data_IF_932025159052
#
_entry.id   IF_932025159052
#
_cell.length_a   1.000
_cell.length_b   1.000
_cell.length_c   1.000
_cell.angle_alpha   90.00
_cell.angle_beta   90.00
_cell.angle_gamma   90.00
#
_symmetry.space_group_name_H-M   'P 1'
#
loop_
_entity.id
_entity.type
_entity.pdbx_description
1 polymer ?
2 non-polymer ?
3 non-polymer ?
4 non-polymer ?
5 non-polymer ?
6 non-polymer ?
7 non-polymer ?
8 water ?
#
# COMPACT_ATOMS: atom_id res chain seq x y z
N UNK A 2 -2.41 -15.16 19.78
CA UNK A 2 -3.14 -15.10 21.04
C UNK A 2 -4.54 -14.50 20.83
N UNK A 3 -5.52 -15.39 20.72
CA UNK A 3 -6.89 -15.00 20.41
C UNK A 3 -6.91 -14.11 19.16
N UNK A 4 -6.22 -14.55 18.10
CA UNK A 4 -6.30 -13.87 16.82
C UNK A 4 -7.73 -13.92 16.38
N UNK A 5 -8.32 -12.77 16.16
CA UNK A 5 -9.66 -12.68 15.61
C UNK A 5 -9.66 -11.74 14.41
N UNK A 6 -9.97 -12.32 13.26
CA UNK A 6 -10.01 -11.60 12.00
C UNK A 6 -11.45 -11.22 11.71
N UNK A 7 -11.70 -9.95 11.45
CA UNK A 7 -13.05 -9.46 11.16
C UNK A 7 -13.10 -9.00 9.73
N UNK A 8 -14.03 -9.54 8.96
CA UNK A 8 -14.23 -9.10 7.58
C UNK A 8 -15.63 -9.55 7.15
N UNK A 9 -16.04 -9.15 5.95
CA UNK A 9 -17.24 -9.69 5.30
C UNK A 9 -17.05 -11.17 4.94
N UNK A 10 -18.15 -11.81 4.56
CA UNK A 10 -18.08 -13.16 4.00
C UNK A 10 -17.71 -13.09 2.53
N UNK A 11 -16.42 -12.82 2.31
CA UNK A 11 -15.79 -12.70 1.00
C UNK A 11 -14.33 -13.05 1.21
N UNK A 12 -13.67 -13.42 0.12
CA UNK A 12 -12.20 -13.47 0.12
C UNK A 12 -11.69 -12.04 0.30
N UNK A 13 -11.95 -11.21 -0.70
CA UNK A 13 -11.64 -9.80 -0.65
C UNK A 13 -10.29 -9.46 -0.06
N UNK A 14 -10.29 -8.43 0.79
CA UNK A 14 -9.06 -7.93 1.38
C UNK A 14 -8.61 -8.67 2.63
N UNK A 15 -9.40 -9.63 3.11
CA UNK A 15 -8.96 -10.47 4.23
C UNK A 15 -8.17 -11.68 3.75
N UNK A 16 -8.35 -12.08 2.50
CA UNK A 16 -7.85 -13.39 2.08
C UNK A 16 -6.34 -13.55 2.23
N UNK A 17 -5.57 -12.49 2.03
CA UNK A 17 -4.11 -12.62 2.20
C UNK A 17 -3.75 -13.02 3.63
N UNK A 18 -4.47 -12.46 4.60
CA UNK A 18 -4.25 -12.80 5.99
C UNK A 18 -4.61 -14.29 6.22
N UNK A 19 -5.74 -14.71 5.64
CA UNK A 19 -6.19 -16.08 5.76
C UNK A 19 -5.18 -17.05 5.14
N UNK A 20 -4.58 -16.72 4.00
CA UNK A 20 -3.54 -17.58 3.43
C UNK A 20 -2.34 -17.72 4.37
N UNK A 21 -1.93 -16.60 4.95
CA UNK A 21 -0.75 -16.60 5.81
C UNK A 21 -0.98 -17.43 7.09
N UNK A 22 -2.13 -17.24 7.73
CA UNK A 22 -2.48 -18.09 8.87
C UNK A 22 -2.48 -19.58 8.49
N UNK A 23 -3.04 -19.90 7.33
CA UNK A 23 -3.04 -21.29 6.87
C UNK A 23 -1.63 -21.81 6.69
N UNK A 24 -0.80 -21.05 5.98
CA UNK A 24 0.56 -21.50 5.67
C UNK A 24 1.42 -21.69 6.91
N UNK A 25 1.28 -20.78 7.87
CA UNK A 25 2.07 -20.82 9.09
C UNK A 25 1.46 -21.70 10.16
N UNK A 26 0.28 -22.25 9.89
CA UNK A 26 -0.45 -23.12 10.82
C UNK A 26 -0.75 -22.39 12.13
N UNK A 27 -1.32 -21.20 11.99
CA UNK A 27 -1.71 -20.37 13.15
C UNK A 27 -3.21 -20.36 13.27
N UNK A 28 -3.72 -20.78 14.42
CA UNK A 28 -5.13 -20.82 14.69
C UNK A 28 -5.68 -19.41 14.89
N UNK A 29 -6.86 -19.16 14.34
CA UNK A 29 -7.48 -17.84 14.44
C UNK A 29 -8.97 -18.01 14.32
N UNK A 30 -9.70 -17.00 14.78
CA UNK A 30 -11.15 -16.94 14.59
C UNK A 30 -11.43 -16.17 13.31
N UNK A 31 -12.08 -16.81 12.35
CA UNK A 31 -12.41 -16.19 11.07
C UNK A 31 -13.82 -15.61 11.14
N UNK A 32 -13.93 -14.41 11.68
CA UNK A 32 -15.23 -13.80 11.97
C UNK A 32 -15.74 -13.08 10.74
N UNK A 33 -16.83 -13.58 10.19
CA UNK A 33 -17.45 -13.01 8.99
C UNK A 33 -18.74 -12.28 9.34
N UNK A 34 -18.86 -11.05 8.88
CA UNK A 34 -20.05 -10.28 9.23
C UNK A 34 -20.94 -10.07 8.02
N UNK A 35 -22.24 -10.17 8.25
CA UNK A 35 -23.21 -9.90 7.21
C UNK A 35 -23.29 -8.40 7.02
N UNK A 36 -23.64 -7.99 5.80
CA UNK A 36 -23.75 -6.58 5.45
C UNK A 36 -24.62 -5.82 6.44
N UNK A 37 -25.73 -6.45 6.86
CA UNK A 37 -26.66 -5.78 7.78
C UNK A 37 -26.06 -5.39 9.12
N UNK A 38 -25.03 -6.10 9.57
CA UNK A 38 -24.44 -5.85 10.88
C UNK A 38 -23.28 -4.88 10.80
N UNK A 39 -22.87 -4.50 9.60
CA UNK A 39 -21.73 -3.59 9.42
C UNK A 39 -21.94 -2.16 9.98
N UNK A 40 -23.10 -1.52 9.72
CA UNK A 40 -23.27 -0.17 10.26
C UNK A 40 -23.01 -0.01 11.77
N UNK A 41 -23.39 -1.01 12.56
CA UNK A 41 -23.15 -0.94 14.02
C UNK A 41 -21.68 -1.17 14.39
N UNK A 42 -20.98 -1.98 13.59
CA UNK A 42 -19.58 -2.32 13.84
C UNK A 42 -18.63 -1.20 13.41
N UNK A 43 -18.91 -0.61 12.25
CA UNK A 43 -18.02 0.40 11.65
C UNK A 43 -17.47 1.47 12.63
N UNK A 44 -18.34 2.12 13.41
CA UNK A 44 -17.81 3.18 14.29
C UNK A 44 -16.95 2.70 15.47
N UNK A 45 -16.97 1.41 15.77
CA UNK A 45 -16.15 0.84 16.85
C UNK A 45 -14.70 0.58 16.44
N UNK A 46 -14.41 0.65 15.14
CA UNK A 46 -13.08 0.41 14.62
C UNK A 46 -12.35 1.75 14.45
N UNK A 47 -11.16 1.90 15.05
CA UNK A 47 -10.37 3.13 14.91
C UNK A 47 -10.39 3.83 13.52
N UNK A 48 -10.23 3.07 12.43
CA UNK A 48 -10.28 3.64 11.05
C UNK A 48 -11.56 3.30 10.21
N UNK A 49 -12.55 2.66 10.82
CA UNK A 49 -13.86 2.47 10.17
C UNK A 49 -13.86 1.53 8.97
N UNK A 50 -12.83 0.70 8.83
CA UNK A 50 -12.72 -0.20 7.68
C UNK A 50 -12.31 -1.58 8.13
N UNK A 51 -12.61 -2.54 7.26
CA UNK A 51 -12.23 -3.93 7.49
C UNK A 51 -11.40 -4.40 6.28
N UNK A 52 -10.50 -5.36 6.47
CA UNK A 52 -10.35 -6.17 7.67
C UNK A 52 -9.62 -5.49 8.82
N UNK A 53 -9.91 -5.97 10.02
CA UNK A 53 -9.08 -5.73 11.19
C UNK A 53 -8.73 -7.08 11.81
N UNK A 54 -7.67 -7.08 12.59
CA UNK A 54 -7.22 -8.24 13.32
C UNK A 54 -7.01 -7.88 14.78
N UNK A 55 -7.74 -8.57 15.66
CA UNK A 55 -7.51 -8.43 17.08
C UNK A 55 -6.37 -9.35 17.50
N UNK A 56 -5.37 -8.77 18.16
CA UNK A 56 -4.12 -9.44 18.54
C UNK A 56 -3.73 -8.88 19.89
N UNK A 57 -3.67 -9.70 20.94
CA UNK A 57 -3.20 -9.26 22.27
C UNK A 57 -3.88 -7.98 22.78
N UNK A 58 -5.20 -7.90 22.63
CA UNK A 58 -5.95 -6.72 23.05
C UNK A 58 -5.88 -5.48 22.15
N UNK A 59 -5.10 -5.55 21.08
CA UNK A 59 -5.01 -4.47 20.09
C UNK A 59 -5.91 -4.80 18.92
N UNK A 60 -6.45 -3.78 18.26
CA UNK A 60 -7.10 -3.94 16.98
C UNK A 60 -6.20 -3.37 15.90
N UNK A 61 -5.58 -4.26 15.14
CA UNK A 61 -4.74 -3.88 14.01
C UNK A 61 -5.61 -3.69 12.78
N UNK A 62 -5.21 -2.80 11.89
CA UNK A 62 -5.92 -2.58 10.65
C UNK A 62 -4.92 -2.54 9.48
N UNK A 63 -5.48 -2.50 8.28
CA UNK A 63 -4.77 -2.52 7.00
C UNK A 63 -4.28 -3.91 6.64
N UNK A 64 -4.92 -4.52 5.64
CA UNK A 64 -4.70 -5.94 5.34
C UNK A 64 -3.22 -6.25 5.10
N UNK A 65 -2.51 -5.38 4.38
CA UNK A 65 -1.14 -5.69 4.03
C UNK A 65 -0.18 -5.41 5.17
N UNK A 66 -0.50 -4.39 5.99
CA UNK A 66 0.26 -4.20 7.23
C UNK A 66 0.17 -5.43 8.14
N UNK A 67 -1.04 -5.95 8.27
CA UNK A 67 -1.28 -7.13 9.08
C UNK A 67 -0.56 -8.34 8.48
N UNK A 68 -0.68 -8.53 7.16
CA UNK A 68 0.03 -9.63 6.51
C UNK A 68 1.53 -9.55 6.77
N UNK A 69 2.09 -8.35 6.65
CA UNK A 69 3.51 -8.16 6.87
C UNK A 69 3.89 -8.48 8.33
N UNK A 70 3.03 -8.11 9.28
CA UNK A 70 3.24 -8.45 10.69
C UNK A 70 3.32 -9.97 10.89
N UNK A 71 2.38 -10.68 10.29
CA UNK A 71 2.30 -12.12 10.49
C UNK A 71 3.47 -12.84 9.87
N UNK A 72 4.06 -12.29 8.81
CA UNK A 72 5.20 -12.91 8.15
C UNK A 72 6.55 -12.43 8.66
N UNK A 73 6.58 -11.54 9.63
CA UNK A 73 7.85 -11.01 10.11
C UNK A 73 8.75 -12.15 10.58
N UNK A 74 10.01 -12.11 10.17
CA UNK A 74 11.03 -13.08 10.56
C UNK A 74 10.77 -14.48 10.01
N UNK A 75 9.98 -14.57 8.95
CA UNK A 75 9.76 -15.82 8.25
C UNK A 75 10.27 -15.67 6.84
N UNK A 76 10.55 -16.80 6.19
CA UNK A 76 10.99 -16.75 4.81
C UNK A 76 9.92 -16.16 3.89
N UNK A 77 8.66 -16.27 4.27
CA UNK A 77 7.58 -15.70 3.46
C UNK A 77 7.74 -14.22 3.21
N UNK A 78 8.41 -13.51 4.13
CA UNK A 78 8.63 -12.08 3.98
C UNK A 78 9.65 -11.71 2.92
N UNK A 79 10.48 -12.67 2.53
CA UNK A 79 11.76 -12.41 1.88
C UNK A 79 12.85 -12.56 2.92
N UNK A 80 13.94 -13.20 2.51
CA UNK A 80 14.98 -13.55 3.48
C UNK A 80 15.89 -12.39 3.86
N UNK A 81 16.18 -11.52 2.92
CA UNK A 81 17.02 -10.33 3.17
C UNK A 81 16.17 -9.08 3.07
N UNK A 82 16.71 -7.96 3.52
CA UNK A 82 15.97 -6.70 3.45
C UNK A 82 15.68 -6.28 2.02
N UNK A 83 16.63 -6.47 1.11
CA UNK A 83 16.34 -6.20 -0.30
C UNK A 83 15.23 -7.07 -0.85
N UNK A 84 15.24 -8.37 -0.50
CA UNK A 84 14.18 -9.26 -0.95
C UNK A 84 12.83 -8.85 -0.34
N UNK A 85 12.84 -8.45 0.94
CA UNK A 85 11.61 -7.96 1.60
C UNK A 85 11.05 -6.75 0.86
N UNK A 86 11.94 -5.88 0.37
CA UNK A 86 11.51 -4.73 -0.42
C UNK A 86 10.84 -5.18 -1.73
N UNK A 87 11.46 -6.14 -2.41
CA UNK A 87 10.91 -6.64 -3.66
C UNK A 87 9.56 -7.33 -3.45
N UNK A 88 9.43 -8.12 -2.39
CA UNK A 88 8.16 -8.71 -2.03
C UNK A 88 7.10 -7.65 -1.75
N UNK A 89 7.45 -6.69 -0.91
CA UNK A 89 6.56 -5.59 -0.58
C UNK A 89 6.11 -4.85 -1.85
N UNK A 90 7.05 -4.64 -2.77
CA UNK A 90 6.77 -3.86 -3.95
C UNK A 90 5.81 -4.60 -4.90
N UNK A 91 6.03 -5.90 -5.11
CA UNK A 91 5.11 -6.63 -5.97
C UNK A 91 3.70 -6.60 -5.36
N UNK A 92 3.61 -6.80 -4.06
CA UNK A 92 2.31 -6.73 -3.37
C UNK A 92 1.64 -5.36 -3.60
N UNK A 93 2.39 -4.26 -3.43
CA UNK A 93 1.75 -2.97 -3.63
C UNK A 93 1.38 -2.75 -5.09
N UNK A 94 2.19 -3.25 -6.03
CA UNK A 94 1.81 -3.13 -7.44
C UNK A 94 0.49 -3.83 -7.74
N UNK A 95 0.33 -5.04 -7.21
CA UNK A 95 -0.93 -5.75 -7.35
C UNK A 95 -2.07 -5.00 -6.67
N UNK A 96 -1.83 -4.56 -5.43
CA UNK A 96 -2.89 -3.89 -4.69
C UNK A 96 -3.30 -2.56 -5.32
N UNK A 97 -2.33 -1.85 -5.88
CA UNK A 97 -2.63 -0.60 -6.58
C UNK A 97 -3.61 -0.88 -7.71
N UNK A 98 -3.35 -1.94 -8.48
CA UNK A 98 -4.22 -2.24 -9.61
C UNK A 98 -5.60 -2.68 -9.17
N UNK A 99 -5.66 -3.60 -8.21
CA UNK A 99 -6.96 -4.07 -7.73
C UNK A 99 -7.78 -2.97 -7.09
N UNK A 100 -7.10 -1.97 -6.52
CA UNK A 100 -7.77 -0.83 -5.87
C UNK A 100 -8.37 0.13 -6.88
N UNK A 101 -8.00 0.04 -8.16
CA UNK A 101 -8.62 0.86 -9.21
C UNK A 101 -10.03 0.41 -9.52
N UNK A 102 -10.37 -0.83 -9.25
CA UNK A 102 -11.71 -1.31 -9.55
C UNK A 102 -12.70 -0.67 -8.58
N UNK A 103 -13.81 -0.11 -9.09
CA UNK A 103 -14.76 0.59 -8.23
C UNK A 103 -15.73 -0.44 -7.63
N UNK A 104 -15.24 -1.20 -6.66
CA UNK A 104 -15.98 -2.33 -6.09
C UNK A 104 -17.32 -1.90 -5.52
N UNK A 105 -17.37 -0.70 -4.94
CA UNK A 105 -18.56 -0.20 -4.27
C UNK A 105 -19.45 0.71 -5.12
N UNK A 106 -19.14 0.88 -6.40
CA UNK A 106 -19.92 1.73 -7.29
C UNK A 106 -21.34 1.18 -7.50
N UNK A 107 -22.34 2.03 -7.27
CA UNK A 107 -23.74 1.64 -7.39
C UNK A 107 -24.38 1.92 -8.75
N UNK A 108 -23.76 2.77 -9.57
CA UNK A 108 -24.18 2.95 -10.97
C UNK A 108 -23.59 1.76 -11.72
N UNK A 109 -24.41 0.75 -11.98
CA UNK A 109 -23.89 -0.50 -12.55
C UNK A 109 -23.37 -0.37 -13.98
N UNK A 110 -23.97 0.54 -14.76
CA UNK A 110 -23.44 0.82 -16.10
C UNK A 110 -22.03 1.40 -16.03
N UNK A 111 -21.84 2.39 -15.19
CA UNK A 111 -20.53 2.98 -14.97
C UNK A 111 -19.53 1.94 -14.41
N UNK A 112 -19.98 1.16 -13.43
CA UNK A 112 -19.15 0.10 -12.86
C UNK A 112 -18.67 -0.89 -13.92
N UNK A 113 -19.60 -1.37 -14.75
CA UNK A 113 -19.27 -2.32 -15.81
C UNK A 113 -18.31 -1.70 -16.82
N UNK A 114 -18.56 -0.47 -17.25
CA UNK A 114 -17.64 0.19 -18.20
C UNK A 114 -16.23 0.34 -17.63
N UNK A 115 -16.14 0.71 -16.35
CA UNK A 115 -14.83 0.88 -15.70
C UNK A 115 -14.11 -0.45 -15.54
N UNK A 116 -14.82 -1.45 -15.03
CA UNK A 116 -14.28 -2.82 -14.95
C UNK A 116 -13.78 -3.29 -16.32
N UNK A 117 -14.62 -3.12 -17.35
CA UNK A 117 -14.25 -3.61 -18.69
C UNK A 117 -12.99 -2.89 -19.22
N UNK A 118 -12.90 -1.57 -19.00
CA UNK A 118 -11.70 -0.82 -19.40
C UNK A 118 -10.45 -1.31 -18.68
N UNK A 119 -10.57 -1.52 -17.36
CA UNK A 119 -9.45 -2.05 -16.58
C UNK A 119 -8.99 -3.40 -17.11
N UNK A 120 -9.93 -4.28 -17.42
CA UNK A 120 -9.60 -5.64 -17.81
C UNK A 120 -9.07 -5.71 -19.25
N UNK A 121 -9.58 -4.84 -20.12
CA UNK A 121 -9.27 -4.87 -21.54
C UNK A 121 -8.01 -4.08 -21.88
N UNK A 122 -7.92 -2.86 -21.35
CA UNK A 122 -6.89 -1.89 -21.74
C UNK A 122 -5.75 -1.80 -20.75
N UNK A 123 -6.05 -1.83 -19.45
CA UNK A 123 -5.00 -1.61 -18.46
C UNK A 123 -4.31 -2.90 -18.01
N UNK A 124 -5.09 -3.95 -17.85
CA UNK A 124 -4.55 -5.22 -17.38
C UNK A 124 -3.40 -5.76 -18.23
N UNK A 125 -3.43 -5.64 -19.57
CA UNK A 125 -2.28 -6.20 -20.29
C UNK A 125 -0.93 -5.56 -19.91
N UNK A 126 -0.94 -4.30 -19.52
CA UNK A 126 0.30 -3.64 -19.14
C UNK A 126 0.79 -4.13 -17.79
N UNK A 127 -0.11 -4.28 -16.84
CA UNK A 127 0.22 -4.86 -15.54
C UNK A 127 0.70 -6.30 -15.69
N UNK A 128 -0.07 -7.09 -16.42
CA UNK A 128 0.24 -8.51 -16.55
C UNK A 128 1.57 -8.72 -17.26
N UNK A 129 1.87 -7.93 -18.30
CA UNK A 129 3.17 -8.02 -18.95
C UNK A 129 4.27 -7.70 -17.96
N UNK A 130 4.10 -6.65 -17.17
CA UNK A 130 5.16 -6.29 -16.22
C UNK A 130 5.34 -7.40 -15.16
N UNK A 131 4.26 -7.98 -14.68
CA UNK A 131 4.35 -9.07 -13.71
C UNK A 131 5.00 -10.32 -14.31
N UNK A 132 4.57 -10.69 -15.52
CA UNK A 132 5.11 -11.83 -16.22
C UNK A 132 6.60 -11.64 -16.51
N UNK A 133 6.97 -10.45 -16.93
CA UNK A 133 8.37 -10.15 -17.21
C UNK A 133 9.21 -10.23 -15.93
N UNK A 134 8.69 -9.69 -14.83
CA UNK A 134 9.41 -9.71 -13.56
C UNK A 134 9.59 -11.16 -13.06
N UNK A 135 8.54 -11.96 -13.15
CA UNK A 135 8.63 -13.37 -12.77
C UNK A 135 9.62 -14.12 -13.66
N UNK A 136 9.52 -13.86 -14.96
CA UNK A 136 10.35 -14.57 -15.91
C UNK A 136 10.20 -16.06 -15.73
N UNK A 137 11.32 -16.76 -15.82
CA UNK A 137 11.38 -18.19 -15.62
C UNK A 137 11.73 -18.58 -14.19
N UNK A 138 11.64 -17.65 -13.23
CA UNK A 138 11.92 -17.98 -11.84
C UNK A 138 10.88 -18.96 -11.29
N UNK A 139 11.29 -19.66 -10.25
CA UNK A 139 10.37 -20.60 -9.60
C UNK A 139 9.18 -19.91 -8.92
N UNK A 140 9.43 -18.76 -8.31
CA UNK A 140 8.48 -17.90 -7.53
C UNK A 140 8.89 -16.49 -7.83
N UNK A 141 8.05 -15.53 -7.47
CA UNK A 141 8.42 -14.13 -7.77
C UNK A 141 9.85 -13.76 -7.37
N UNK A 142 10.26 -14.14 -6.17
CA UNK A 142 11.55 -13.68 -5.62
C UNK A 142 12.72 -14.50 -6.10
N UNK A 143 12.44 -15.68 -6.65
CA UNK A 143 13.47 -16.65 -6.98
C UNK A 143 13.06 -18.03 -6.54
N UNK A 144 13.87 -18.64 -5.68
CA UNK A 144 13.76 -20.07 -5.43
C UNK A 144 12.86 -20.44 -4.26
N UNK A 145 12.14 -19.50 -3.67
CA UNK A 145 11.24 -19.83 -2.57
C UNK A 145 9.99 -18.98 -2.59
N UNK A 146 8.91 -19.51 -2.03
CA UNK A 146 7.63 -18.82 -1.98
C UNK A 146 7.65 -17.67 -0.98
N UNK A 147 6.99 -16.59 -1.36
CA UNK A 147 6.77 -15.44 -0.47
C UNK A 147 5.30 -15.07 -0.51
N UNK A 148 4.93 -14.14 0.37
CA UNK A 148 3.52 -13.73 0.41
C UNK A 148 3.12 -12.93 -0.83
N UNK A 149 4.08 -12.46 -1.62
CA UNK A 149 3.78 -11.89 -2.93
C UNK A 149 3.16 -12.94 -3.85
N UNK A 150 3.67 -14.18 -3.82
CA UNK A 150 3.09 -15.24 -4.63
C UNK A 150 1.65 -15.51 -4.18
N UNK A 151 1.43 -15.57 -2.87
CA UNK A 151 0.09 -15.71 -2.35
C UNK A 151 -0.83 -14.62 -2.87
N UNK A 152 -0.32 -13.38 -2.84
CA UNK A 152 -1.17 -12.27 -3.26
C UNK A 152 -1.51 -12.36 -4.75
N UNK A 153 -0.59 -12.87 -5.56
CA UNK A 153 -0.94 -13.12 -6.96
C UNK A 153 -2.07 -14.14 -7.08
N UNK A 154 -2.00 -15.26 -6.35
CA UNK A 154 -3.11 -16.20 -6.44
C UNK A 154 -4.43 -15.53 -6.06
N UNK A 155 -4.41 -14.74 -4.99
CA UNK A 155 -5.62 -14.09 -4.49
C UNK A 155 -6.17 -13.10 -5.50
N UNK A 156 -5.31 -12.21 -5.99
CA UNK A 156 -5.78 -11.20 -6.95
C UNK A 156 -6.28 -11.85 -8.23
N UNK A 157 -5.50 -12.81 -8.73
CA UNK A 157 -5.85 -13.46 -9.98
C UNK A 157 -7.12 -14.29 -9.88
N UNK A 158 -7.41 -14.87 -8.71
CA UNK A 158 -8.64 -15.64 -8.55
C UNK A 158 -9.84 -14.73 -8.81
N UNK A 159 -9.81 -13.53 -8.25
CA UNK A 159 -10.89 -12.56 -8.50
C UNK A 159 -10.88 -12.03 -9.93
N UNK A 160 -9.70 -11.75 -10.49
CA UNK A 160 -9.65 -11.31 -11.88
C UNK A 160 -10.27 -12.34 -12.82
N UNK A 161 -10.05 -13.63 -12.54
CA UNK A 161 -10.61 -14.69 -13.39
C UNK A 161 -12.12 -14.83 -13.26
N UNK A 162 -12.67 -14.49 -12.09
CA UNK A 162 -14.13 -14.41 -11.95
C UNK A 162 -14.66 -13.33 -12.88
N UNK A 163 -13.97 -12.18 -12.90
CA UNK A 163 -14.39 -11.06 -13.72
C UNK A 163 -14.18 -11.31 -15.22
N UNK A 164 -13.14 -12.05 -15.58
CA UNK A 164 -12.79 -12.29 -16.97
C UNK A 164 -12.10 -13.65 -17.10
N UNK A 165 -12.89 -14.71 -17.29
CA UNK A 165 -12.35 -16.07 -17.29
C UNK A 165 -11.16 -16.36 -18.20
N UNK A 166 -11.06 -15.67 -19.33
CA UNK A 166 -9.98 -15.89 -20.28
C UNK A 166 -8.74 -15.05 -20.04
N UNK A 167 -8.68 -14.34 -18.91
CA UNK A 167 -7.70 -13.27 -18.78
C UNK A 167 -6.26 -13.78 -18.86
N UNK A 168 -5.99 -14.98 -18.37
CA UNK A 168 -4.62 -15.45 -18.26
C UNK A 168 -4.19 -16.37 -19.37
N UNK A 169 -5.03 -16.43 -20.42
CA UNK A 169 -4.80 -17.26 -21.58
C UNK A 169 -3.41 -17.13 -22.19
N UNK A 170 -2.88 -15.92 -22.23
CA UNK A 170 -1.59 -15.70 -22.86
C UNK A 170 -0.45 -15.47 -21.88
N UNK A 171 -0.66 -15.79 -20.60
CA UNK A 171 0.37 -15.64 -19.57
C UNK A 171 0.60 -16.97 -18.87
N UNK A 172 1.09 -18.00 -19.59
CA UNK A 172 1.29 -19.30 -18.95
C UNK A 172 2.19 -19.26 -17.73
N UNK A 173 3.15 -18.34 -17.66
CA UNK A 173 3.98 -18.31 -16.46
C UNK A 173 3.22 -17.86 -15.23
N UNK A 174 2.25 -16.97 -15.44
CA UNK A 174 1.40 -16.49 -14.34
C UNK A 174 0.37 -17.54 -13.94
N UNK A 175 -0.11 -18.32 -14.92
CA UNK A 175 -0.93 -19.49 -14.62
C UNK A 175 -0.14 -20.51 -13.79
N UNK A 176 1.08 -20.80 -14.23
CA UNK A 176 1.90 -21.76 -13.50
C UNK A 176 2.16 -21.29 -12.07
N UNK A 177 2.39 -19.98 -11.88
CA UNK A 177 2.67 -19.50 -10.53
C UNK A 177 1.45 -19.70 -9.63
N UNK A 178 0.26 -19.34 -10.12
CA UNK A 178 -0.91 -19.53 -9.29
C UNK A 178 -1.18 -21.02 -9.02
N UNK A 179 -0.94 -21.88 -10.01
CA UNK A 179 -1.08 -23.32 -9.75
C UNK A 179 -0.08 -23.83 -8.72
N UNK A 180 1.14 -23.30 -8.76
CA UNK A 180 2.17 -23.69 -7.80
C UNK A 180 1.80 -23.27 -6.38
N UNK A 181 1.28 -22.05 -6.24
CA UNK A 181 0.80 -21.62 -4.94
C UNK A 181 -0.35 -22.49 -4.42
N UNK A 182 -1.29 -22.75 -5.31
CA UNK A 182 -2.46 -23.54 -4.93
C UNK A 182 -2.11 -24.98 -4.54
N UNK A 183 -0.98 -25.47 -5.07
CA UNK A 183 -0.51 -26.82 -4.75
C UNK A 183 0.27 -26.93 -3.45
N UNK A 184 0.58 -25.80 -2.82
CA UNK A 184 1.23 -25.88 -1.52
C UNK A 184 0.18 -26.50 -0.57
N UNK A 185 0.50 -27.57 0.19
CA UNK A 185 -0.59 -28.27 0.90
C UNK A 185 -1.45 -27.40 1.81
N UNK A 186 -0.82 -26.48 2.55
CA UNK A 186 -1.59 -25.64 3.44
C UNK A 186 -2.54 -24.73 2.69
N UNK A 187 -2.12 -24.27 1.51
CA UNK A 187 -2.98 -23.41 0.69
C UNK A 187 -4.07 -24.25 0.04
N UNK A 188 -3.71 -25.44 -0.46
CA UNK A 188 -4.70 -26.36 -1.02
C UNK A 188 -5.82 -26.63 0.00
N UNK A 189 -5.42 -26.94 1.24
CA UNK A 189 -6.39 -27.22 2.28
C UNK A 189 -7.32 -26.03 2.49
N UNK A 190 -6.76 -24.82 2.55
CA UNK A 190 -7.58 -23.65 2.79
C UNK A 190 -8.53 -23.41 1.61
N UNK A 191 -8.04 -23.52 0.39
CA UNK A 191 -8.89 -23.36 -0.78
C UNK A 191 -10.05 -24.35 -0.80
N UNK A 192 -9.82 -25.58 -0.32
CA UNK A 192 -10.85 -26.60 -0.27
C UNK A 192 -11.86 -26.34 0.86
N UNK A 193 -11.45 -25.61 1.90
CA UNK A 193 -12.25 -25.34 3.09
C UNK A 193 -13.02 -24.03 3.05
N UNK A 194 -12.45 -23.01 2.40
CA UNK A 194 -12.99 -21.67 2.52
C UNK A 194 -14.41 -21.57 1.98
N UNK A 195 -15.21 -20.65 2.53
CA UNK A 195 -16.53 -20.43 1.96
C UNK A 195 -16.45 -20.09 0.47
N UNK A 196 -17.33 -20.67 -0.33
CA UNK A 196 -17.41 -20.36 -1.73
C UNK A 196 -18.17 -19.05 -1.89
N UNK A 197 -17.46 -18.02 -2.33
CA UNK A 197 -18.04 -16.70 -2.55
C UNK A 197 -17.56 -16.18 -3.89
N UNK A 198 -18.30 -15.26 -4.48
CA UNK A 198 -17.90 -14.73 -5.77
C UNK A 198 -16.56 -13.99 -5.65
N UNK A 199 -16.49 -13.09 -4.66
CA UNK A 199 -15.35 -12.20 -4.43
C UNK A 199 -14.63 -12.50 -3.12
N UNK B 2 25.78 3.01 0.57
CA UNK B 2 26.06 2.67 -0.82
C UNK B 2 25.80 3.83 -1.78
N UNK B 3 25.74 3.53 -3.08
CA UNK B 3 25.43 4.48 -4.11
C UNK B 3 23.93 4.40 -4.41
N UNK B 4 23.22 5.49 -4.09
CA UNK B 4 21.78 5.60 -4.25
C UNK B 4 21.42 6.62 -5.33
N UNK B 5 20.53 6.23 -6.24
CA UNK B 5 19.98 7.17 -7.24
C UNK B 5 18.45 7.07 -7.22
N UNK B 6 17.81 8.17 -6.84
CA UNK B 6 16.36 8.27 -6.79
C UNK B 6 15.88 8.89 -8.10
N UNK B 7 14.89 8.29 -8.74
CA UNK B 7 14.32 8.84 -9.97
C UNK B 7 12.87 9.17 -9.74
N UNK B 8 12.50 10.41 -10.02
CA UNK B 8 11.10 10.85 -9.94
C UNK B 8 10.94 12.11 -10.80
N UNK B 9 9.71 12.59 -10.92
CA UNK B 9 9.45 13.91 -11.47
C UNK B 9 10.03 15.00 -10.57
N UNK B 10 10.04 16.22 -11.10
CA UNK B 10 10.36 17.39 -10.31
C UNK B 10 9.16 17.83 -9.47
N UNK B 11 8.89 17.04 -8.45
CA UNK B 11 7.76 17.24 -7.53
C UNK B 11 8.16 16.58 -6.22
N UNK B 12 7.50 16.99 -5.13
CA UNK B 12 7.56 16.21 -3.89
C UNK B 12 6.92 14.84 -4.17
N UNK B 13 5.61 14.86 -4.42
CA UNK B 13 4.86 13.68 -4.78
C UNK B 13 5.20 12.44 -3.99
N UNK B 14 5.32 11.34 -4.72
CA UNK B 14 5.56 10.03 -4.12
C UNK B 14 7.03 9.75 -3.82
N UNK B 15 7.94 10.61 -4.26
CA UNK B 15 9.33 10.47 -3.86
C UNK B 15 9.66 11.09 -2.52
N UNK B 16 8.83 12.03 -2.06
CA UNK B 16 9.22 12.84 -0.94
C UNK B 16 9.47 12.03 0.33
N UNK B 17 8.73 10.95 0.55
CA UNK B 17 8.94 10.13 1.76
C UNK B 17 10.36 9.57 1.79
N UNK B 18 10.85 9.16 0.62
CA UNK B 18 12.20 8.66 0.50
C UNK B 18 13.20 9.79 0.77
N UNK B 19 12.94 10.97 0.23
CA UNK B 19 13.79 12.14 0.46
C UNK B 19 13.85 12.51 1.94
N UNK B 20 12.73 12.45 2.65
CA UNK B 20 12.76 12.71 4.11
C UNK B 20 13.61 11.72 4.83
N UNK B 21 13.48 10.44 4.48
CA UNK B 21 14.22 9.40 5.17
C UNK B 21 15.72 9.53 4.92
N UNK B 22 16.11 9.79 3.68
CA UNK B 22 17.53 10.04 3.41
C UNK B 22 18.04 11.25 4.22
N UNK B 23 17.26 12.31 4.30
CA UNK B 23 17.70 13.48 5.08
C UNK B 23 17.86 13.10 6.55
N UNK B 24 16.86 12.43 7.10
CA UNK B 24 16.89 12.08 8.53
C UNK B 24 18.05 11.17 8.90
N UNK B 25 18.32 10.19 8.04
CA UNK B 25 19.38 9.22 8.29
C UNK B 25 20.76 9.73 7.81
N UNK B 26 20.81 10.95 7.25
CA UNK B 26 22.04 11.58 6.77
C UNK B 26 22.73 10.71 5.73
N UNK B 27 21.94 10.27 4.74
CA UNK B 27 22.42 9.43 3.65
C UNK B 27 22.43 10.27 2.39
N UNK B 28 23.59 10.29 1.72
CA UNK B 28 23.74 11.00 0.46
C UNK B 28 23.17 10.18 -0.68
N UNK B 29 22.55 10.87 -1.62
CA UNK B 29 21.92 10.21 -2.77
C UNK B 29 21.86 11.18 -3.92
N UNK B 30 21.70 10.64 -5.13
CA UNK B 30 21.41 11.45 -6.31
C UNK B 30 19.91 11.63 -6.44
N UNK B 31 19.45 12.89 -6.46
CA UNK B 31 18.01 13.22 -6.55
C UNK B 31 17.68 13.55 -7.98
N UNK B 32 17.56 12.52 -8.82
CA UNK B 32 17.33 12.73 -10.24
C UNK B 32 15.87 13.08 -10.52
N UNK B 33 15.66 14.24 -11.13
CA UNK B 33 14.34 14.74 -11.45
C UNK B 33 14.13 14.76 -12.96
N UNK B 34 13.10 14.04 -13.38
CA UNK B 34 12.74 13.78 -14.79
C UNK B 34 11.83 14.93 -15.23
N UNK B 35 12.16 15.57 -16.36
CA UNK B 35 11.21 16.50 -16.98
C UNK B 35 10.10 15.71 -17.65
N UNK B 36 8.89 16.27 -17.64
CA UNK B 36 7.72 15.57 -18.17
C UNK B 36 7.90 15.04 -19.60
N UNK B 37 8.49 15.84 -20.48
CA UNK B 37 8.67 15.45 -21.86
C UNK B 37 9.61 14.27 -22.07
N UNK B 38 10.46 13.98 -21.09
CA UNK B 38 11.38 12.87 -21.17
C UNK B 38 10.80 11.57 -20.61
N UNK B 39 9.63 11.65 -19.99
CA UNK B 39 9.06 10.46 -19.35
C UNK B 39 8.77 9.31 -20.33
N UNK B 40 8.25 9.60 -21.54
CA UNK B 40 8.05 8.45 -22.45
C UNK B 40 9.33 7.67 -22.79
N UNK B 41 10.46 8.34 -22.81
CA UNK B 41 11.77 7.70 -23.00
C UNK B 41 12.15 6.82 -21.81
N UNK B 42 11.90 7.31 -20.59
CA UNK B 42 12.35 6.63 -19.37
C UNK B 42 11.43 5.47 -18.96
N UNK B 43 10.12 5.69 -19.09
CA UNK B 43 9.11 4.72 -18.63
C UNK B 43 9.41 3.25 -19.01
N UNK B 44 9.73 2.97 -20.29
CA UNK B 44 9.95 1.54 -20.64
C UNK B 44 11.19 0.91 -20.03
N UNK B 45 12.09 1.71 -19.46
CA UNK B 45 13.28 1.17 -18.81
C UNK B 45 13.03 0.67 -17.38
N UNK B 46 11.85 0.92 -16.82
CA UNK B 46 11.55 0.60 -15.42
C UNK B 46 10.70 -0.65 -15.28
N UNK B 47 10.81 -1.37 -14.12
CA UNK B 47 10.24 -2.71 -14.14
C UNK B 47 8.73 -2.72 -14.23
N UNK B 48 8.08 -1.74 -13.61
CA UNK B 48 6.66 -1.66 -13.61
C UNK B 48 6.21 -0.34 -14.19
N UNK B 49 7.11 0.35 -14.90
CA UNK B 49 6.73 1.52 -15.65
C UNK B 49 6.28 2.71 -14.82
N UNK B 50 6.64 2.74 -13.55
CA UNK B 50 6.18 3.79 -12.63
C UNK B 50 7.35 4.35 -11.86
N UNK B 51 7.18 5.58 -11.40
CA UNK B 51 8.15 6.24 -10.53
C UNK B 51 7.44 6.65 -9.23
N UNK B 52 8.18 6.72 -8.12
CA UNK B 52 9.65 6.64 -8.06
C UNK B 52 10.22 5.24 -8.14
N UNK B 53 11.49 5.20 -8.55
CA UNK B 53 12.36 4.05 -8.34
C UNK B 53 13.60 4.52 -7.62
N UNK B 54 14.27 3.59 -6.94
CA UNK B 54 15.53 3.86 -6.27
C UNK B 54 16.52 2.79 -6.72
N UNK B 55 17.64 3.22 -7.31
CA UNK B 55 18.70 2.30 -7.64
C UNK B 55 19.68 2.23 -6.47
N UNK B 56 19.99 1.00 -6.06
CA UNK B 56 20.89 0.75 -4.94
C UNK B 56 22.01 -0.11 -5.51
N UNK B 57 23.19 0.46 -5.69
CA UNK B 57 24.32 -0.26 -6.31
C UNK B 57 23.90 -0.98 -7.58
N UNK B 58 23.12 -0.29 -8.41
CA UNK B 58 22.71 -0.87 -9.69
C UNK B 58 21.43 -1.67 -9.71
N UNK B 59 20.90 -2.02 -8.53
CA UNK B 59 19.65 -2.76 -8.39
C UNK B 59 18.49 -1.79 -8.29
N UNK B 60 17.49 -1.91 -9.17
CA UNK B 60 16.39 -0.96 -9.20
C UNK B 60 15.25 -1.46 -8.35
N UNK B 61 14.96 -0.73 -7.27
CA UNK B 61 13.79 -0.97 -6.41
C UNK B 61 12.67 -0.05 -6.85
N UNK B 62 11.44 -0.48 -6.62
CA UNK B 62 10.26 0.30 -6.96
C UNK B 62 9.28 0.27 -5.80
N UNK B 63 8.24 1.10 -5.91
CA UNK B 63 7.15 1.28 -4.93
C UNK B 63 7.65 2.14 -3.80
N UNK B 64 7.16 3.38 -3.74
CA UNK B 64 7.67 4.35 -2.79
C UNK B 64 7.67 3.90 -1.37
N UNK B 65 6.61 3.21 -0.93
CA UNK B 65 6.49 2.83 0.47
C UNK B 65 7.31 1.57 0.77
N UNK B 66 7.42 0.66 -0.21
CA UNK B 66 8.34 -0.47 -0.09
C UNK B 66 9.78 0.03 0.12
N UNK B 67 10.17 1.03 -0.68
CA UNK B 67 11.50 1.61 -0.58
C UNK B 67 11.69 2.31 0.76
N UNK B 68 10.69 3.11 1.16
CA UNK B 68 10.77 3.80 2.46
C UNK B 68 10.95 2.77 3.60
N UNK B 69 10.20 1.69 3.53
CA UNK B 69 10.29 0.65 4.54
C UNK B 69 11.68 -0.02 4.52
N UNK B 70 12.23 -0.24 3.33
CA UNK B 70 13.59 -0.78 3.21
C UNK B 70 14.60 0.10 3.91
N UNK B 71 14.53 1.40 3.63
CA UNK B 71 15.54 2.35 4.14
C UNK B 71 15.46 2.48 5.66
N UNK B 72 14.30 2.21 6.25
CA UNK B 72 14.13 2.33 7.69
C UNK B 72 14.29 1.02 8.45
N UNK B 73 14.62 -0.07 7.75
CA UNK B 73 14.79 -1.35 8.44
C UNK B 73 15.86 -1.23 9.53
N UNK B 74 15.56 -1.83 10.69
CA UNK B 74 16.47 -1.84 11.85
C UNK B 74 16.70 -0.47 12.47
N UNK B 75 15.81 0.50 12.18
CA UNK B 75 15.87 1.82 12.81
C UNK B 75 14.62 2.02 13.64
N UNK B 76 14.70 2.95 14.60
CA UNK B 76 13.53 3.33 15.39
C UNK B 76 12.41 3.91 14.53
N UNK B 77 12.77 4.56 13.42
CA UNK B 77 11.77 5.12 12.51
C UNK B 77 10.76 4.10 12.02
N UNK B 78 11.15 2.81 11.95
CA UNK B 78 10.22 1.76 11.50
C UNK B 78 9.16 1.41 12.52
N UNK B 79 9.40 1.75 13.78
CA UNK B 79 8.67 1.17 14.92
C UNK B 79 9.61 0.23 15.65
N UNK B 80 9.61 0.30 16.98
CA UNK B 80 10.58 -0.44 17.80
C UNK B 80 10.24 -1.91 18.04
N UNK B 81 8.99 -2.28 17.84
CA UNK B 81 8.55 -3.67 17.99
C UNK B 81 7.78 -4.04 16.74
N UNK B 82 7.57 -5.32 16.55
CA UNK B 82 6.86 -5.78 15.38
C UNK B 82 5.41 -5.29 15.34
N UNK B 83 4.73 -5.25 16.49
CA UNK B 83 3.39 -4.66 16.55
C UNK B 83 3.41 -3.18 16.21
N UNK B 84 4.39 -2.45 16.71
CA UNK B 84 4.47 -1.03 16.38
C UNK B 84 4.82 -0.81 14.91
N UNK B 85 5.64 -1.68 14.33
CA UNK B 85 5.91 -1.64 12.89
C UNK B 85 4.63 -1.81 12.08
N UNK B 86 3.76 -2.68 12.57
CA UNK B 86 2.45 -2.88 11.93
C UNK B 86 1.61 -1.60 12.02
N UNK B 87 1.60 -0.97 13.18
CA UNK B 87 0.83 0.26 13.36
C UNK B 87 1.36 1.37 12.45
N UNK B 88 2.68 1.50 12.35
CA UNK B 88 3.30 2.47 11.44
C UNK B 88 2.89 2.18 10.01
N UNK B 89 3.04 0.93 9.60
CA UNK B 89 2.69 0.54 8.24
C UNK B 89 1.23 0.83 7.95
N UNK B 90 0.38 0.60 8.93
CA UNK B 90 -1.05 0.76 8.74
C UNK B 90 -1.45 2.22 8.59
N UNK B 91 -0.89 3.10 9.42
CA UNK B 91 -1.17 4.54 9.26
C UNK B 91 -0.71 4.99 7.88
N UNK B 92 0.48 4.56 7.47
CA UNK B 92 0.99 4.91 6.14
C UNK B 92 0.03 4.44 5.04
N UNK B 93 -0.44 3.20 5.07
CA UNK B 93 -1.35 2.74 4.04
C UNK B 93 -2.71 3.43 4.09
N UNK B 94 -3.19 3.82 5.28
CA UNK B 94 -4.42 4.60 5.35
C UNK B 94 -4.27 5.96 4.65
N UNK B 95 -3.15 6.62 4.90
CA UNK B 95 -2.86 7.86 4.21
C UNK B 95 -2.71 7.64 2.71
N UNK B 96 -1.95 6.62 2.33
CA UNK B 96 -1.69 6.37 0.92
C UNK B 96 -2.94 5.95 0.16
N UNK B 97 -3.82 5.19 0.81
CA UNK B 97 -5.09 4.81 0.18
C UNK B 97 -5.86 6.05 -0.24
N UNK B 98 -5.92 7.03 0.67
CA UNK B 98 -6.66 8.25 0.40
C UNK B 98 -6.00 9.05 -0.72
N UNK B 99 -4.69 9.25 -0.63
CA UNK B 99 -3.98 10.03 -1.65
C UNK B 99 -4.09 9.37 -3.02
N UNK B 100 -4.14 8.03 -3.03
CA UNK B 100 -4.22 7.29 -4.28
C UNK B 100 -5.56 7.39 -4.97
N UNK B 101 -6.58 7.91 -4.29
CA UNK B 101 -7.90 8.11 -4.88
C UNK B 101 -7.93 9.31 -5.81
N UNK B 102 -6.98 10.24 -5.68
CA UNK B 102 -7.03 11.46 -6.48
C UNK B 102 -6.61 11.15 -7.91
N UNK B 103 -7.46 11.50 -8.89
CA UNK B 103 -7.13 11.19 -10.28
C UNK B 103 -6.19 12.24 -10.86
N UNK B 104 -4.94 12.19 -10.42
CA UNK B 104 -3.93 13.23 -10.71
C UNK B 104 -3.70 13.40 -12.22
N UNK B 105 -3.83 12.32 -12.97
CA UNK B 105 -3.57 12.32 -14.42
C UNK B 105 -4.83 12.33 -15.29
N UNK B 106 -6.01 12.47 -14.70
CA UNK B 106 -7.28 12.44 -15.45
C UNK B 106 -7.31 13.62 -16.44
N UNK B 107 -7.57 13.30 -17.71
CA UNK B 107 -7.52 14.30 -18.79
C UNK B 107 -8.73 15.23 -18.78
N UNK B 108 -9.92 14.67 -18.54
CA UNK B 108 -11.16 15.42 -18.45
C UNK B 108 -11.14 16.20 -17.13
N UNK B 109 -11.00 17.51 -17.26
CA UNK B 109 -10.83 18.39 -16.11
C UNK B 109 -12.12 18.57 -15.29
N UNK B 110 -13.28 18.45 -15.94
CA UNK B 110 -14.56 18.51 -15.21
C UNK B 110 -14.73 17.31 -14.26
N UNK B 111 -14.44 16.11 -14.77
CA UNK B 111 -14.47 14.90 -13.95
C UNK B 111 -13.39 14.96 -12.87
N UNK B 112 -12.21 15.46 -13.24
CA UNK B 112 -11.08 15.54 -12.29
C UNK B 112 -11.45 16.45 -11.13
N UNK B 113 -11.92 17.65 -11.43
CA UNK B 113 -12.33 18.57 -10.39
C UNK B 113 -13.48 18.04 -9.52
N UNK B 114 -14.46 17.39 -10.16
CA UNK B 114 -15.57 16.78 -9.43
C UNK B 114 -15.07 15.74 -8.41
N UNK B 115 -14.16 14.88 -8.85
CA UNK B 115 -13.60 13.86 -7.95
C UNK B 115 -12.75 14.50 -6.86
N UNK B 116 -11.89 15.45 -7.23
CA UNK B 116 -11.10 16.17 -6.23
C UNK B 116 -12.01 16.83 -5.18
N UNK B 117 -13.06 17.49 -5.63
CA UNK B 117 -13.97 18.16 -4.69
C UNK B 117 -14.68 17.18 -3.75
N UNK B 118 -15.13 16.06 -4.28
CA UNK B 118 -15.79 15.08 -3.43
C UNK B 118 -14.82 14.57 -2.36
N UNK B 119 -13.58 14.28 -2.79
CA UNK B 119 -12.56 13.79 -1.88
C UNK B 119 -12.23 14.80 -0.78
N UNK B 120 -12.05 16.04 -1.17
CA UNK B 120 -11.59 17.08 -0.24
C UNK B 120 -12.71 17.56 0.67
N UNK B 121 -13.91 17.70 0.12
CA UNK B 121 -15.05 18.23 0.86
C UNK B 121 -15.78 17.18 1.68
N UNK B 122 -16.12 16.04 1.07
CA UNK B 122 -16.97 15.05 1.70
C UNK B 122 -16.17 13.93 2.35
N UNK B 123 -15.08 13.47 1.75
CA UNK B 123 -14.37 12.29 2.27
C UNK B 123 -13.27 12.63 3.28
N UNK B 124 -12.50 13.68 3.01
CA UNK B 124 -11.35 14.02 3.86
C UNK B 124 -11.69 14.21 5.35
N UNK B 125 -12.84 14.85 5.69
CA UNK B 125 -13.11 15.04 7.11
C UNK B 125 -13.11 13.74 7.92
N UNK B 126 -13.52 12.63 7.30
CA UNK B 126 -13.55 11.34 8.00
C UNK B 126 -12.16 10.80 8.26
N UNK B 127 -11.29 10.92 7.26
CA UNK B 127 -9.89 10.54 7.43
C UNK B 127 -9.26 11.34 8.54
N UNK B 128 -9.48 12.66 8.51
CA UNK B 128 -8.84 13.54 9.46
C UNK B 128 -9.33 13.24 10.87
N UNK B 129 -10.63 13.01 11.03
CA UNK B 129 -11.15 12.67 12.34
C UNK B 129 -10.50 11.41 12.90
N UNK B 130 -10.40 10.39 12.06
CA UNK B 130 -9.82 9.13 12.49
C UNK B 130 -8.33 9.27 12.80
N UNK B 131 -7.59 10.05 11.99
CA UNK B 131 -6.16 10.26 12.27
C UNK B 131 -6.00 10.99 13.59
N UNK B 132 -6.83 12.00 13.83
CA UNK B 132 -6.75 12.77 15.06
C UNK B 132 -7.09 11.89 16.29
N UNK B 133 -8.13 11.07 16.17
CA UNK B 133 -8.48 10.16 17.25
C UNK B 133 -7.36 9.16 17.54
N UNK B 134 -6.73 8.64 16.48
CA UNK B 134 -5.63 7.69 16.67
C UNK B 134 -4.43 8.37 17.33
N UNK B 135 -4.08 9.55 16.85
CA UNK B 135 -3.00 10.31 17.46
C UNK B 135 -3.27 10.64 18.93
N UNK B 136 -4.50 11.09 19.20
CA UNK B 136 -4.84 11.46 20.56
C UNK B 136 -3.91 12.55 21.07
N UNK B 137 -3.50 12.42 22.32
CA UNK B 137 -2.57 13.34 22.94
C UNK B 137 -1.16 12.77 22.99
N UNK B 138 -0.88 11.76 22.15
CA UNK B 138 0.48 11.26 22.01
C UNK B 138 1.37 12.30 21.31
N UNK B 139 2.66 12.24 21.57
CA UNK B 139 3.60 13.13 20.94
C UNK B 139 3.70 12.90 19.43
N UNK B 140 3.62 11.62 19.05
CA UNK B 140 3.74 11.20 17.66
C UNK B 140 2.71 10.09 17.43
N UNK B 141 2.48 9.69 16.20
CA UNK B 141 1.44 8.70 15.94
C UNK B 141 1.55 7.45 16.81
N UNK B 142 2.76 6.90 16.95
CA UNK B 142 2.97 5.62 17.63
C UNK B 142 3.03 5.75 19.14
N UNK B 143 3.30 6.95 19.64
CA UNK B 143 3.66 7.12 21.03
C UNK B 143 4.70 8.19 21.17
N UNK B 144 5.78 7.87 21.87
CA UNK B 144 6.70 8.89 22.29
C UNK B 144 7.93 9.04 21.42
N UNK B 145 7.91 8.48 20.21
CA UNK B 145 9.03 8.61 19.29
C UNK B 145 8.53 8.73 17.87
N UNK B 146 9.26 9.49 17.08
CA UNK B 146 8.93 9.70 15.67
C UNK B 146 9.11 8.43 14.86
N UNK B 147 8.19 8.23 13.93
CA UNK B 147 8.29 7.16 12.93
C UNK B 147 8.06 7.72 11.54
N UNK B 148 8.30 6.90 10.52
CA UNK B 148 8.10 7.38 9.16
C UNK B 148 6.63 7.62 8.84
N UNK B 149 5.70 7.10 9.65
CA UNK B 149 4.30 7.49 9.53
C UNK B 149 4.08 8.97 9.80
N UNK B 150 4.80 9.52 10.78
CA UNK B 150 4.70 10.96 11.05
C UNK B 150 5.24 11.76 9.86
N UNK B 151 6.35 11.30 9.28
CA UNK B 151 6.87 11.92 8.08
C UNK B 151 5.83 11.92 6.97
N UNK B 152 5.17 10.76 6.78
CA UNK B 152 4.22 10.64 5.71
C UNK B 152 3.02 11.55 5.93
N UNK B 153 2.62 11.75 7.18
CA UNK B 153 1.59 12.74 7.44
C UNK B 153 2.01 14.14 7.05
N UNK B 154 3.23 14.54 7.39
CA UNK B 154 3.68 15.86 6.94
C UNK B 154 3.60 16.00 5.43
N UNK B 155 4.06 14.97 4.73
CA UNK B 155 4.10 14.98 3.27
C UNK B 155 2.70 15.02 2.66
N UNK B 156 1.83 14.11 3.08
CA UNK B 156 0.49 14.07 2.52
C UNK B 156 -0.28 15.34 2.84
N UNK B 157 -0.19 15.77 4.10
CA UNK B 157 -0.90 16.99 4.48
C UNK B 157 -0.43 18.22 3.74
N UNK B 158 0.87 18.30 3.45
CA UNK B 158 1.39 19.42 2.67
C UNK B 158 0.71 19.52 1.31
N UNK B 159 0.57 18.39 0.64
CA UNK B 159 -0.14 18.42 -0.65
C UNK B 159 -1.62 18.66 -0.52
N UNK B 160 -2.28 18.03 0.46
CA UNK B 160 -3.70 18.30 0.67
C UNK B 160 -3.97 19.78 0.96
N UNK B 161 -3.05 20.42 1.67
CA UNK B 161 -3.18 21.85 1.97
C UNK B 161 -3.06 22.73 0.74
N UNK B 162 -2.23 22.35 -0.22
CA UNK B 162 -2.16 23.05 -1.52
C UNK B 162 -3.53 22.98 -2.20
N UNK B 163 -4.16 21.81 -2.17
CA UNK B 163 -5.47 21.62 -2.80
C UNK B 163 -6.62 22.30 -2.05
N UNK B 164 -6.55 22.30 -0.71
CA UNK B 164 -7.61 22.84 0.13
C UNK B 164 -6.96 23.49 1.35
N UNK B 165 -6.64 24.81 1.24
CA UNK B 165 -5.83 25.48 2.28
C UNK B 165 -6.34 25.46 3.71
N UNK B 166 -7.66 25.35 3.89
CA UNK B 166 -8.31 25.28 5.21
C UNK B 166 -8.56 23.83 5.71
N UNK B 167 -7.95 22.84 5.05
CA UNK B 167 -8.17 21.41 5.34
C UNK B 167 -8.10 21.02 6.82
N UNK B 168 -7.13 21.61 7.52
CA UNK B 168 -6.85 21.20 8.90
C UNK B 168 -7.46 22.12 9.94
N UNK B 169 -8.47 22.90 9.54
CA UNK B 169 -9.02 23.92 10.42
C UNK B 169 -9.72 23.44 11.69
N UNK B 170 -10.04 22.16 11.75
CA UNK B 170 -10.70 21.53 12.91
C UNK B 170 -9.72 20.77 13.81
N UNK B 171 -8.48 20.54 13.33
CA UNK B 171 -7.59 19.55 13.96
C UNK B 171 -6.22 20.11 14.32
N UNK B 172 -6.15 20.93 15.38
CA UNK B 172 -4.86 21.46 15.78
C UNK B 172 -3.82 20.43 16.23
N UNK B 173 -4.26 19.26 16.70
CA UNK B 173 -3.28 18.22 17.05
C UNK B 173 -2.57 17.69 15.82
N UNK B 174 -3.28 17.62 14.70
CA UNK B 174 -2.65 17.20 13.43
C UNK B 174 -1.70 18.26 12.89
N UNK B 175 -2.00 19.52 13.16
CA UNK B 175 -1.11 20.62 12.80
C UNK B 175 0.14 20.58 13.69
N UNK B 176 -0.06 20.40 14.98
CA UNK B 176 1.07 20.26 15.89
C UNK B 176 2.00 19.11 15.47
N UNK B 177 1.43 18.02 14.99
CA UNK B 177 2.23 16.91 14.50
C UNK B 177 3.09 17.31 13.30
N UNK B 178 2.51 18.01 12.33
CA UNK B 178 3.32 18.58 11.24
C UNK B 178 4.44 19.42 11.79
N UNK B 179 4.11 20.29 12.73
CA UNK B 179 5.12 21.20 13.26
C UNK B 179 6.26 20.45 13.93
N UNK B 180 5.92 19.40 14.65
CA UNK B 180 6.94 18.58 15.32
C UNK B 180 7.84 17.88 14.32
N UNK B 181 7.28 17.34 13.25
CA UNK B 181 8.09 16.71 12.21
C UNK B 181 9.02 17.74 11.56
N UNK B 182 8.45 18.90 11.22
CA UNK B 182 9.21 19.95 10.53
C UNK B 182 10.29 20.57 11.39
N UNK B 183 10.19 20.44 12.71
CA UNK B 183 11.17 20.97 13.64
C UNK B 183 12.35 20.02 13.86
N UNK B 184 12.25 18.77 13.42
CA UNK B 184 13.40 17.86 13.52
C UNK B 184 14.52 18.47 12.66
N UNK B 185 15.72 18.65 13.22
CA UNK B 185 16.70 19.48 12.48
C UNK B 185 17.00 19.02 11.06
N UNK B 186 17.12 17.71 10.83
CA UNK B 186 17.41 17.23 9.48
C UNK B 186 16.26 17.49 8.52
N UNK B 187 15.04 17.40 9.03
CA UNK B 187 13.86 17.65 8.22
C UNK B 187 13.72 19.15 7.94
N UNK B 188 13.91 19.97 8.95
CA UNK B 188 13.87 21.42 8.78
C UNK B 188 14.85 21.87 7.69
N UNK B 189 16.05 21.32 7.73
CA UNK B 189 17.09 21.68 6.75
C UNK B 189 16.69 21.24 5.33
N UNK B 190 16.13 20.04 5.21
CA UNK B 190 15.65 19.56 3.92
C UNK B 190 14.51 20.43 3.37
N UNK B 191 13.57 20.79 4.22
CA UNK B 191 12.45 21.64 3.79
C UNK B 191 12.97 23.02 3.28
N UNK B 192 14.02 23.52 3.90
CA UNK B 192 14.58 24.80 3.48
C UNK B 192 15.27 24.70 2.14
N UNK B 193 15.90 23.57 1.84
CA UNK B 193 16.70 23.48 0.63
C UNK B 193 15.98 22.82 -0.54
N UNK B 194 14.89 22.07 -0.29
CA UNK B 194 14.25 21.33 -1.39
C UNK B 194 13.68 22.25 -2.47
N UNK B 195 13.59 21.78 -3.72
CA UNK B 195 12.97 22.58 -4.76
C UNK B 195 11.54 22.92 -4.42
N UNK B 196 11.16 24.17 -4.65
CA UNK B 196 9.81 24.67 -4.39
C UNK B 196 8.98 24.34 -5.63
N UNK B 197 8.14 23.31 -5.45
CA UNK B 197 7.24 22.88 -6.50
C UNK B 197 5.83 22.91 -5.91
N UNK B 198 4.80 22.97 -6.76
CA UNK B 198 3.43 22.99 -6.26
C UNK B 198 3.11 21.70 -5.52
N UNK B 199 3.35 20.58 -6.20
CA UNK B 199 3.05 19.24 -5.71
C UNK B 199 4.29 18.42 -5.39
X LIG C 1 -6.31 -0.77 1.93
X LIG C 1 -7.25 -1.24 2.96
X LIG C 1 -6.94 -2.67 3.34
X LIG C 1 -6.38 -3.42 2.49
X LIG C 1 -7.20 -3.05 4.52
X LIG C 1 -8.67 -1.03 2.44
X LIG C 1 -9.74 -1.29 3.50
X LIG C 1 -11.12 -1.01 2.94
X LIG C 1 -11.35 -0.04 2.23
X LIG C 1 -12.08 -1.88 3.29
X LIG C 1 -13.47 -1.72 2.88
X LIG C 1 -14.28 -0.99 3.91
X LIG C 1 -14.17 -1.28 5.10
X LIG C 1 -14.12 -3.07 2.67
X LIG C 1 -13.20 -4.06 1.47
X LIG C 1 -15.05 0.01 3.43
X LIG C 1 -15.75 1.00 4.23
X LIG C 1 -17.17 0.57 4.43
X LIG C 1 -17.60 -0.43 3.79
X LIG C 1 -17.86 1.24 5.24
X LIG D 1 -1.24 0.67 -1.01
X LIG E 1 8.94 -22.68 -13.84
X LIG F 1 -12.07 -7.00 -2.57
X LIG F 1 -14.05 -7.58 -3.71
X LIG F 1 -12.64 -5.65 -2.15
X LIG F 1 -14.71 -6.34 -3.11
X LIG F 1 -12.65 -7.38 -3.85
X LIG F 1 -14.05 -5.82 -1.96
X LIG G 1 -7.79 -9.49 -3.96
X LIG G 1 -7.66 -7.60 -2.56
X LIG G 1 -8.53 -8.69 -5.03
X LIG G 1 -8.26 -6.74 -3.69
X LIG G 1 -6.94 -8.67 -3.17
X LIG G 1 -9.18 -7.52 -4.47
X LIG H 1 16.24 -24.04 -5.79
X LIG H 1 15.75 -25.06 -6.65
X LIG H 1 16.64 -24.50 -4.40
X LIG H 1 16.66 -23.39 -3.48
X LIG I 1 -22.24 -14.23 6.42
X LIG I 1 -22.38 -12.99 5.71
X LIG I 1 -21.20 -14.10 7.54
X LIG I 1 -21.71 -14.17 8.89
X LIG J 1 4.44 -28.84 -2.27
X LIG J 1 4.70 -27.61 -1.59
X LIG J 1 3.60 -28.51 -3.50
X LIG J 1 2.68 -29.54 -3.86
X LIG K 1 10.52 -24.20 -3.48
X LIG K 1 11.55 -23.46 -2.82
X LIG K 1 10.75 -24.45 -5.00
X LIG K 1 9.46 -24.53 -5.62
X LIG K 1 11.59 -23.43 -5.79
X LIG K 1 13.00 -23.66 -5.90
X LIG L 1 1.92 3.20 -5.36
X LIG L 1 3.03 3.57 -6.26
X LIG L 1 4.16 4.21 -5.50
X LIG L 1 5.33 4.10 -5.97
X LIG L 1 3.87 4.79 -4.45
X LIG L 1 2.48 4.49 -7.36
X LIG L 1 3.47 4.76 -8.50
X LIG L 1 2.84 5.64 -9.57
X LIG L 1 1.75 5.37 -10.04
X LIG L 1 3.56 6.69 -9.98
X LIG L 1 3.11 7.57 -11.05
X LIG L 1 3.52 7.01 -12.39
X LIG L 1 4.64 6.56 -12.56
X LIG L 1 3.73 8.93 -10.87
X LIG L 1 3.23 9.67 -9.31
X LIG L 1 2.53 6.93 -13.30
X LIG L 1 2.53 6.23 -14.58
X LIG L 1 2.79 7.17 -15.69
X LIG L 1 3.13 6.67 -16.78
X LIG L 1 2.66 8.40 -15.48
X LIG M 1 1.96 12.76 -0.83
X LIG M 1 2.10 10.77 -2.09
X LIG M 1 0.66 13.11 -1.52
X LIG M 1 0.74 11.04 -2.68
X LIG M 1 2.16 11.36 -0.79
X LIG M 1 0.55 12.46 -2.80
X LIG N 1 1.73 12.87 -6.09
X LIG N 1 1.50 12.97 -8.45
X LIG N 1 0.83 14.07 -5.95
X LIG N 1 0.91 14.37 -8.30
X LIG N 1 1.34 12.18 -7.27
X LIG N 1 1.16 14.95 -7.01
X LIG O 1 21.97 -7.98 -4.86
X LIG O 1 22.72 -8.52 -3.77
X LIG O 1 22.50 -6.61 -5.23
X LIG O 1 22.47 -5.78 -4.07
X LIG O 1 22.93 -4.46 -4.35
X LIG O 1 22.53 -3.54 -3.21
X LIG O 1 23.09 -4.53 0.92
X LIG O 1 23.51 -3.27 0.39
X LIG O 1 22.87 -2.93 -0.95
X LIG O 1 23.17 -3.90 -1.97
X LIG P 1 19.07 9.57 18.47
X LIG P 1 20.22 10.28 18.93
X LIG P 1 19.39 8.89 17.14
X LIG P 1 18.84 9.66 16.05
X LIG P 1 18.93 8.99 14.80
X LIG P 1 19.16 10.02 13.69
X LIG P 1 22.89 8.57 12.20
X LIG P 1 22.01 9.35 11.40
X LIG P 1 21.08 10.21 12.25
X LIG P 1 19.95 9.43 12.65
X LIG Q 1 1.13 25.77 12.57
X LIG Q 1 0.82 25.94 13.93
X LIG Q 1 2.24 26.77 12.38
X LIG Q 1 2.72 26.69 11.05
#
# INVERSE_FOLDING_TARGET
MPNYKLLYFNMRGRAEIIRYIFAYLDIKYEDHRIEQADWPKIKPTLPFGKIPVLEVEGLTLHQSLAIARYLTKNTDLAGKTELEQCQVDAVVDTLDDFMSLFPWAEENQDLKERTFNDLLTRQAPHLLKDLDTYLGDKEWFIGNYVTWADFYWDICSTTLLVLKPDLLGIYPRLVSLRNKVQAIPAISAWILKRPQTKL
MPNYKLLYFNMRGRAEIIRYIFAYLDIKYEDHRIEQADWPKIKPTLPFGKIPVLEVEGLTLHQSLAIARYLTKNTDLAGKTELEQCQVDAVVDTLDDFMSLFPWAEENQDLKERTFNDLLTRQAPHLLKDLDTYLGDKEWFIGNYVTWADFYWDICSTTLLVLKPDLLGIYPRLVSLRNKVQAIPAISAWILKRPQTKL
GSH N1 CA1 C1 O11 O12 CB1 CG1 CD1 OE1 N2 CA2 C2 O2 CB2 SG2 N3 CA3 C3 O31 O32
MG MG
MG MG
DIO C1 C2 C1' C2' O1 O1'
DIO C1 C2 C1' C2' O1 O1'
EDO C1 O1 C2 O2
EDO C1 O1 C2 O2
EDO C1 O1 C2 O2
GOL C1 O1 C2 O2 C3 O3
GSH N1 CA1 C1 O11 O12 CB1 CG1 CD1 OE1 N2 CA2 C2 O2 CB2 SG2 N3 CA3 C3 O31 O32
DIO C1 C2 C1' C2' O1 O1'
DIO C1 C2 C1' C2' O1 O1'
PGE C1 O1 C2 O2 C3 C4 O4 C6 C5 O3
PGE C1 O1 C2 O2 C3 C4 O4 C6 C5 O3
EDO C1 O1 C2 O2
#
